data_IF_785036571589
#
_entry.id   IF_785036571589
#
_cell.length_a   1.000
_cell.length_b   1.000
_cell.length_c   1.000
_cell.angle_alpha   90.00
_cell.angle_beta   90.00
_cell.angle_gamma   90.00
#
_symmetry.space_group_name_H-M   'P 1'
#
loop_
_entity.id
_entity.type
_entity.pdbx_description
1 polymer ?
#
# COMPACT_ATOMS: atom_id res chain seq x y z
N UNK A 1 5.64 -12.90 -1.36
CA UNK A 1 5.79 -14.44 -0.86
C UNK A 1 5.61 -13.85 0.40
N UNK A 2 4.12 -13.92 1.05
CA UNK A 2 3.22 -14.22 2.41
C UNK A 2 4.54 -14.87 3.33
N UNK A 3 5.14 -13.97 4.96
CA UNK A 3 5.83 -14.38 5.42
C UNK A 3 4.76 -14.63 6.69
N UNK A 4 3.76 -15.56 6.28
CA UNK A 4 3.06 -15.97 7.28
C UNK A 4 3.69 -16.13 9.01
N UNK A 5 3.91 -15.99 9.65
CA UNK A 5 3.63 -16.18 10.45
C UNK A 5 3.20 -17.45 10.86
N UNK A 6 4.10 -18.40 11.51
CA UNK A 6 3.56 -20.16 11.17
C UNK A 6 2.77 -19.75 13.03
N UNK A 7 1.71 -19.54 12.91
CA UNK A 7 1.37 -19.67 14.51
C UNK A 7 1.02 -21.50 14.41
N UNK A 8 1.64 -21.93 15.35
CA UNK A 8 1.12 -23.05 15.35
C UNK A 8 -0.34 -23.62 16.73
N UNK A 9 -0.93 -23.85 16.42
CA UNK A 9 -2.55 -24.19 16.86
C UNK A 9 -2.74 -25.31 16.53
N UNK A 10 -3.55 -26.23 17.56
CA UNK A 10 -4.52 -27.66 17.26
C UNK A 10 -5.80 -26.70 16.52
N UNK A 11 -5.59 -27.78 15.20
CA UNK A 11 -7.23 -27.78 14.65
C UNK A 11 -8.83 -27.67 15.79
N UNK A 12 -9.36 -26.67 15.46
CA UNK A 12 -10.34 -25.92 15.80
C UNK A 12 -10.57 -25.26 17.03
N UNK A 13 -9.03 -24.64 17.39
CA UNK A 13 -9.27 -23.99 18.79
C UNK A 13 -8.81 -22.36 18.45
N UNK A 14 -9.80 -21.60 19.45
CA UNK A 14 -9.56 -20.09 18.67
C UNK A 14 -8.21 -20.01 19.83
N UNK A 15 -8.00 -18.65 19.59
CA UNK A 15 -6.73 -18.01 20.41
C UNK A 15 -7.72 -17.26 21.12
N UNK A 16 -7.19 -17.48 22.88
CA UNK A 16 -7.65 -16.51 23.76
C UNK A 16 -7.19 -14.73 23.02
N UNK A 17 -8.16 -14.07 23.64
CA UNK A 17 -7.19 -12.73 23.71
C UNK A 17 -6.34 -12.44 24.94
N UNK A 18 -6.56 -13.06 25.42
CA UNK A 18 -5.73 -12.54 26.88
C UNK A 18 -4.17 -13.48 26.85
N UNK A 19 -4.18 -14.34 25.84
CA UNK A 19 -2.85 -14.94 25.27
C UNK A 19 -2.45 -13.94 24.41
N UNK A 20 -2.91 -13.03 23.73
CA UNK A 20 -2.24 -12.67 22.30
C UNK A 20 -1.76 -10.72 23.26
N UNK A 21 -0.58 -10.35 22.95
CA UNK A 21 -0.41 -9.52 23.82
C UNK A 21 -0.14 -8.30 22.60
N UNK A 22 -0.94 -7.07 22.55
CA UNK A 22 -0.81 -6.05 20.95
C UNK A 22 0.53 -6.03 20.87
N UNK A 23 0.26 -6.13 19.71
CA UNK A 23 1.88 -5.44 18.66
C UNK A 23 1.55 -4.41 18.00
N UNK A 24 2.16 -3.48 18.13
CA UNK A 24 2.00 -2.13 16.68
C UNK A 24 2.21 -2.30 15.61
N UNK A 25 2.80 -3.74 15.55
CA UNK A 25 3.06 -3.47 14.30
C UNK A 25 3.38 -5.82 14.06
N UNK A 26 2.33 -5.85 12.89
CA UNK A 26 2.06 -7.67 13.06
C UNK A 26 3.54 -7.97 11.98
N UNK A 27 3.76 -9.34 12.51
CA UNK A 27 5.36 -9.85 11.58
C UNK A 27 5.14 -10.14 9.99
N UNK A 28 3.90 -9.67 9.94
CA UNK A 28 3.20 -10.16 8.26
C UNK A 28 4.17 -9.61 7.34
N UNK A 29 4.93 -8.69 7.52
CA UNK A 29 5.14 -7.39 6.91
C UNK A 29 4.00 -6.68 6.28
N UNK A 30 4.71 -5.29 5.76
CA UNK A 30 3.81 -4.41 5.32
C UNK A 30 3.97 -4.02 3.81
N UNK A 31 2.97 -3.59 2.50
CA UNK A 31 3.50 -3.95 1.26
C UNK A 31 2.92 -1.85 1.82
N UNK A 32 3.84 -1.25 0.85
CA UNK A 32 3.17 -0.25 1.14
C UNK A 32 3.51 0.27 -0.97
N UNK A 33 2.20 0.91 -0.83
CA UNK A 33 1.55 1.31 -2.41
C UNK A 33 1.58 3.13 -2.37
N UNK A 34 1.68 3.25 -3.58
CA UNK A 34 1.71 4.77 -4.28
C UNK A 34 0.19 4.79 -5.12
N UNK A 35 -0.78 5.35 -4.98
CA UNK A 35 -1.91 5.84 -5.79
C UNK A 35 -2.30 7.47 -6.28
N UNK A 36 -2.99 7.95 -7.16
CA UNK A 36 -3.72 8.54 -7.35
C UNK A 36 -4.81 8.30 -8.17
N UNK A 37 -5.42 9.37 -7.19
CA UNK A 37 -7.12 9.72 -7.97
C UNK A 37 -8.00 10.71 -7.87
N UNK A 38 -8.22 11.04 -8.81
CA UNK A 38 -9.45 12.60 -9.34
C UNK A 38 -10.87 11.77 -8.93
N UNK A 39 -11.98 13.34 -8.40
CA UNK A 39 -12.96 13.10 -9.15
C UNK A 39 -13.56 12.03 -10.24
N UNK A 40 -13.22 12.21 -11.31
CA UNK A 40 -13.37 11.39 -12.38
C UNK A 40 -12.45 10.30 -13.26
N UNK A 41 -11.50 10.14 -12.23
CA UNK A 41 -10.90 9.47 -12.49
C UNK A 41 -9.77 8.35 -11.82
N UNK A 42 -10.07 7.38 -11.28
CA UNK A 42 -8.31 6.24 -10.24
C UNK A 42 -7.39 6.24 -11.40
N UNK A 43 -6.42 6.71 -10.69
CA UNK A 43 -5.30 6.44 -11.24
C UNK A 43 -4.44 5.17 -10.90
N UNK A 44 -3.10 4.43 -11.58
CA UNK A 44 -2.81 3.43 -11.28
C UNK A 44 -2.27 3.37 -9.87
N UNK A 45 -2.44 2.16 -9.07
CA UNK A 45 -2.14 1.74 -7.71
C UNK A 45 -0.34 0.90 -7.85
N UNK A 46 0.90 1.59 -7.58
CA UNK A 46 1.78 0.99 -7.78
C UNK A 46 2.83 0.61 -6.39
N UNK A 47 3.13 -0.25 -6.33
CA UNK A 47 3.47 -0.79 -5.19
C UNK A 47 5.38 -0.66 -5.10
N UNK A 48 5.35 -0.28 -3.60
CA UNK A 48 7.16 0.01 -3.12
C UNK A 48 7.81 -0.62 -2.46
N UNK A 49 8.73 -0.92 -3.39
CA UNK A 49 9.61 -2.15 -2.81
C UNK A 49 10.17 -1.64 -0.98
N UNK A 50 10.89 -1.00 -1.29
CA UNK A 50 11.17 -0.79 0.31
C UNK A 50 11.35 1.18 0.89
N UNK A 51 11.96 1.56 -0.51
CA UNK A 51 11.97 3.28 -0.38
C UNK A 51 11.50 3.64 -1.32
N UNK A 52 10.59 5.44 -1.37
CA UNK A 52 10.83 5.61 -2.25
C UNK A 52 11.81 6.73 -2.74
N UNK A 53 12.59 6.99 -3.53
CA UNK A 53 13.80 7.98 -3.83
C UNK A 53 12.67 9.06 -4.53
N UNK A 54 13.31 10.73 -4.71
CA UNK A 54 12.59 11.90 -5.37
C UNK A 54 12.84 11.28 -6.97
N UNK A 55 13.69 10.68 -7.53
CA UNK A 55 14.19 10.53 -8.90
C UNK A 55 12.83 9.50 -9.36
N UNK A 56 12.45 8.37 -8.44
CA UNK A 56 11.56 7.56 -8.51
C UNK A 56 10.11 7.55 -8.53
N UNK A 57 9.92 9.23 -7.28
CA UNK A 57 9.08 9.55 -7.08
C UNK A 57 8.62 10.50 -8.50
N UNK A 58 9.32 11.35 -9.11
CA UNK A 58 9.12 12.36 -10.08
C UNK A 58 8.83 11.06 -11.39
N UNK A 59 9.35 9.79 -11.63
CA UNK A 59 9.32 9.20 -12.85
C UNK A 59 7.71 8.02 -12.69
N UNK A 60 7.17 8.23 -11.69
CA UNK A 60 5.82 7.77 -11.17
C UNK A 60 4.93 8.75 -11.46
N UNK A 61 5.11 10.32 -11.15
CA UNK A 61 4.17 10.74 -11.38
C UNK A 61 4.38 11.05 -13.18
N UNK A 62 5.42 11.11 -13.69
CA UNK A 62 5.51 11.70 -15.15
C UNK A 62 5.01 10.59 -16.04
N UNK A 63 5.38 8.76 -15.26
CA UNK A 63 4.58 8.07 -15.87
C UNK A 63 2.94 8.33 -16.33
N UNK A 64 2.59 8.59 -14.95
CA UNK A 64 1.27 8.92 -14.62
C UNK A 64 0.74 9.73 -15.81
N UNK A 65 1.55 11.05 -15.65
CA UNK A 65 1.17 12.13 -16.56
C UNK A 65 1.10 11.57 -18.33
N UNK A 66 1.66 10.78 -18.59
CA UNK A 66 1.83 10.87 -20.04
C UNK A 66 0.85 9.28 -20.01
N UNK A 67 0.02 8.43 -18.83
CA UNK A 67 -0.26 7.57 -19.37
C UNK A 67 -1.85 7.94 -19.28
N UNK A 68 -2.21 8.77 -18.65
CA UNK A 68 -3.59 9.16 -18.12
C UNK A 68 -3.75 10.55 -18.90
N UNK A 69 -2.77 11.29 -19.38
CA UNK A 69 -3.49 12.69 -20.37
C UNK A 69 -4.11 13.85 -19.76
N UNK A 70 -5.04 13.57 -18.82
CA UNK A 70 -5.70 14.56 -18.01
C UNK A 70 -5.61 14.51 -16.74
N UNK A 71 -4.80 13.70 -16.03
CA UNK A 71 -4.73 14.00 -14.27
C UNK A 71 -3.33 15.24 -14.58
N UNK A 72 -3.81 16.00 -14.91
CA UNK A 72 -3.18 17.67 -14.41
C UNK A 72 -3.17 17.80 -12.42
N UNK A 73 -2.10 17.59 -11.93
CA UNK A 73 -1.74 18.01 -10.85
C UNK A 73 -2.75 19.01 -10.43
N UNK A 74 -3.32 20.00 -11.09
CA UNK A 74 -4.58 20.56 -10.63
C UNK A 74 -5.64 20.08 -10.30
N UNK A 75 -6.03 19.32 -10.66
CA UNK A 75 -7.19 17.97 -10.32
C UNK A 75 -6.96 17.29 -9.53
N UNK A 76 -5.88 17.12 -8.82
CA UNK A 76 -5.45 16.00 -7.76
C UNK A 76 -6.60 16.99 -6.45
N UNK A 77 -7.51 16.21 -5.79
CA UNK A 77 -7.84 16.89 -4.41
C UNK A 77 -8.59 18.17 -4.07
N UNK A 78 -9.47 18.30 -4.04
CA UNK A 78 -10.65 19.24 -3.40
C UNK A 78 -11.52 20.22 -3.90
N UNK A 79 -10.64 21.04 -5.09
CA UNK A 79 -12.02 21.59 -5.62
C UNK A 79 -11.18 22.28 -6.57
#
# INVERSE_FOLDING_TARGET
LLLAARIWRKQHESMDPSCVVSAVQAGGGGVMVWGIFSWHTLGPLVPIEHHLNAAAYLSIIFLDFCANHSLSITNTMFE
#
